data_IF_202445549654
#
_entry.id   IF_202445549654
#
_cell.length_a   1.000
_cell.length_b   1.000
_cell.length_c   1.000
_cell.angle_alpha   90.00
_cell.angle_beta   90.00
_cell.angle_gamma   90.00
#
_symmetry.space_group_name_H-M   'P 1'
#
loop_
_entity.id
_entity.type
_entity.pdbx_description
1 polymer ?
#
# COMPACT_ATOMS: atom_id res chain seq x y z
N UNK A 1 -8.06 1.97 -6.62
CA UNK A 1 -7.27 1.71 -6.00
C UNK A 1 -7.88 0.45 -5.30
N UNK A 2 -7.75 -0.58 -5.14
CA UNK A 2 -8.42 -1.47 -4.35
C UNK A 2 -7.61 -2.06 -3.29
N UNK A 3 -8.23 -2.43 -2.19
CA UNK A 3 -7.65 -2.56 -0.14
C UNK A 3 -8.79 -4.12 -0.69
N UNK A 4 -7.35 -5.06 -0.41
CA UNK A 4 -8.31 -6.26 0.49
C UNK A 4 -7.83 -6.44 1.56
N UNK A 5 -8.71 -6.46 2.73
CA UNK A 5 -8.39 -6.92 4.11
C UNK A 5 -8.54 -8.68 4.25
N UNK A 6 -7.33 -9.19 4.31
CA UNK A 6 -7.03 -10.54 4.69
C UNK A 6 -6.45 -11.12 6.07
N UNK A 7 -6.83 -11.91 6.18
CA UNK A 7 -5.69 -13.02 7.49
C UNK A 7 -4.92 -13.97 7.53
N UNK A 8 -3.45 -13.71 7.76
CA UNK A 8 -2.73 -14.63 7.57
C UNK A 8 -2.64 -15.45 8.99
N UNK A 9 -1.59 -16.90 9.12
CA UNK A 9 -1.43 -17.28 9.67
C UNK A 9 -0.33 -17.16 10.73
N UNK A 10 -0.15 -16.33 11.80
CA UNK A 10 1.50 -16.19 12.27
C UNK A 10 1.79 -16.49 13.72
N UNK A 11 2.04 -18.19 13.47
CA UNK A 11 2.20 -18.81 14.22
C UNK A 11 1.05 -19.82 14.31
N UNK A 12 0.15 -19.59 15.99
CA UNK A 12 -1.04 -19.89 16.38
C UNK A 12 -2.18 -18.71 16.23
N UNK A 13 -1.87 -17.47 15.92
CA UNK A 13 -2.50 -16.38 15.65
C UNK A 13 -3.33 -16.07 14.18
N UNK A 14 -4.25 -15.37 13.60
CA UNK A 14 -5.18 -15.64 12.46
C UNK A 14 -4.59 -13.76 12.92
N UNK A 15 -3.99 -12.94 12.09
CA UNK A 15 -3.44 -11.88 11.71
C UNK A 15 -3.94 -11.00 10.83
N UNK A 16 -4.80 -10.08 11.25
CA UNK A 16 -5.61 -9.08 9.47
C UNK A 16 -4.24 -8.55 9.17
N UNK A 17 -4.60 -8.27 7.78
CA UNK A 17 -3.17 -7.93 7.16
C UNK A 17 -3.62 -7.08 5.64
N UNK A 18 -3.66 -5.93 5.12
CA UNK A 18 -4.29 -6.01 3.98
C UNK A 18 -2.88 -5.50 3.06
N UNK A 19 -3.40 -6.40 1.69
CA UNK A 19 -3.48 -6.10 0.76
C UNK A 19 -3.38 -4.92 -0.82
N UNK A 20 -2.61 -4.38 -0.94
CA UNK A 20 -3.27 -3.30 -2.21
C UNK A 20 -3.03 -3.79 -3.41
N UNK A 21 -4.19 -3.63 -4.01
CA UNK A 21 -3.96 -4.25 -5.42
C UNK A 21 -4.61 -2.92 -6.45
N UNK A 22 -3.98 -3.10 -7.39
CA UNK A 22 -4.79 -2.14 -9.00
C UNK A 22 -4.34 -0.86 -8.78
N UNK A 23 -3.02 -0.80 -7.69
CA UNK A 23 -2.10 0.11 -7.98
C UNK A 23 -1.44 0.86 -9.25
N UNK A 24 -1.56 1.89 -9.54
CA UNK A 24 -1.27 2.35 -10.98
C UNK A 24 -0.85 3.77 -10.53
N UNK A 25 0.46 4.62 -11.48
CA UNK A 25 0.50 6.00 -11.85
C UNK A 25 0.57 6.04 -12.76
N UNK A 26 0.32 6.96 -13.71
CA UNK A 26 0.85 7.08 -15.16
C UNK A 26 2.08 7.89 -14.91
N UNK A 27 3.44 7.56 -16.29
CA UNK A 27 4.67 7.80 -15.76
C UNK A 27 4.74 9.44 -16.25
N UNK A 28 3.71 10.11 -16.94
CA UNK A 28 3.49 11.21 -16.99
C UNK A 28 3.01 12.66 -15.51
N UNK A 29 2.69 11.44 -14.73
CA UNK A 29 1.99 11.95 -13.15
C UNK A 29 2.43 11.58 -12.21
N UNK A 30 4.15 10.62 -12.24
CA UNK A 30 4.73 10.68 -10.92
C UNK A 30 5.76 11.89 -10.89
N UNK A 31 6.00 11.94 -9.29
CA UNK A 31 6.65 12.85 -8.88
C UNK A 31 5.54 14.71 -8.56
N UNK A 32 4.41 14.26 -9.38
CA UNK A 32 3.10 15.07 -8.61
C UNK A 32 2.51 14.90 -7.29
N UNK A 33 2.99 14.07 -6.47
CA UNK A 33 2.29 14.22 -5.47
C UNK A 33 1.80 13.22 -4.89
N UNK A 34 1.10 12.42 -6.41
CA UNK A 34 -0.02 11.19 -6.62
C UNK A 34 0.43 9.88 -5.39
N UNK A 35 1.92 9.45 -5.28
CA UNK A 35 2.10 8.62 -3.80
C UNK A 35 1.15 9.04 -2.93
N UNK A 36 0.76 10.16 -2.76
CA UNK A 36 -0.18 10.10 -1.43
C UNK A 36 -1.53 9.62 -1.10
N UNK A 37 -1.78 9.38 -2.62
CA UNK A 37 -2.86 8.77 -2.67
C UNK A 37 -3.19 7.56 -1.82
N UNK A 38 -2.15 6.92 -1.30
CA UNK A 38 -2.04 5.68 -0.61
C UNK A 38 -2.47 6.33 0.68
N UNK A 39 -1.21 7.05 1.37
CA UNK A 39 -1.86 7.88 2.42
C UNK A 39 -3.33 7.75 2.70
N UNK A 40 -3.88 8.25 2.04
CA UNK A 40 -5.58 8.17 2.47
C UNK A 40 -6.22 7.20 2.88
N UNK A 41 -5.50 5.91 2.51
CA UNK A 41 -5.81 4.49 3.14
C UNK A 41 -5.32 4.28 4.80
N UNK A 42 -4.47 5.10 4.83
CA UNK A 42 -4.11 4.82 6.56
C UNK A 42 -5.19 5.08 7.57
N UNK A 43 -5.85 5.88 7.98
CA UNK A 43 -7.04 5.98 8.51
C UNK A 43 -7.84 4.65 9.08
N UNK A 44 -7.87 4.28 7.75
CA UNK A 44 -9.21 3.25 7.47
C UNK A 44 -8.10 1.49 7.97
N UNK A 45 -6.79 1.41 7.58
CA UNK A 45 -6.21 0.95 7.90
C UNK A 45 -5.89 0.87 9.87
N UNK A 46 -5.82 1.84 10.12
CA UNK A 46 -5.43 1.40 12.03
C UNK A 46 -6.83 1.48 12.50
N UNK A 47 -8.33 1.58 11.94
CA UNK A 47 -9.53 1.30 12.30
C UNK A 47 -9.81 0.21 12.51
N UNK A 48 -9.27 -0.60 11.06
CA UNK A 48 -9.51 -2.31 10.51
C UNK A 48 -8.14 -3.08 11.80
N UNK A 49 -7.57 -2.23 12.68
CA UNK A 49 -6.20 -2.93 13.42
C UNK A 49 -5.05 -4.06 12.30
N UNK A 50 -4.63 -3.13 11.18
CA UNK A 50 -4.33 -3.51 9.99
C UNK A 50 -2.65 -3.29 10.82
N UNK A 51 -1.81 -3.85 11.15
CA UNK A 51 -0.26 -4.11 11.24
C UNK A 51 0.67 -3.63 10.53
N UNK A 52 0.35 -3.87 9.19
CA UNK A 52 1.06 -3.94 8.08
C UNK A 52 -0.29 -3.67 6.67
N UNK A 53 0.59 -3.39 5.59
CA UNK A 53 -0.05 -4.17 4.55
C UNK A 53 0.79 -4.23 3.43
N UNK A 54 0.65 -4.84 1.99
CA UNK A 54 1.60 -5.59 1.25
C UNK A 54 1.02 -5.80 -0.34
N UNK A 55 1.81 -5.37 -1.15
CA UNK A 55 1.54 -5.63 -2.68
C UNK A 55 2.25 -6.04 -3.95
N UNK A 56 1.87 -5.99 -4.85
CA UNK A 56 2.62 -6.72 -6.07
C UNK A 56 2.75 -5.16 -6.83
N UNK A 57 3.28 -4.49 -7.08
CA UNK A 57 3.71 -3.59 -8.41
C UNK A 57 4.34 -4.16 -9.38
N UNK A 58 4.00 -3.14 -10.84
CA UNK A 58 4.91 -3.71 -12.15
C UNK A 58 6.16 -3.07 -12.21
N UNK A 59 7.24 -3.52 -12.66
CA UNK A 59 8.39 -3.11 -12.73
C UNK A 59 8.86 -1.85 -12.74
N UNK A 60 8.17 -1.35 -13.79
CA UNK A 60 7.76 0.06 -14.51
C UNK A 60 7.67 1.01 -13.50
N UNK A 61 6.73 0.66 -12.00
CA UNK A 61 6.59 1.45 -10.81
C UNK A 61 7.56 1.43 -9.99
N UNK A 62 8.59 0.77 -10.14
CA UNK A 62 9.97 0.77 -9.14
C UNK A 62 10.23 2.18 -8.97
N UNK A 63 10.49 3.31 -9.53
CA UNK A 63 11.38 4.16 -9.18
C UNK A 63 10.19 4.94 -8.38
N UNK A 64 8.66 5.22 -8.85
CA UNK A 64 7.94 5.68 -8.18
C UNK A 64 7.41 5.30 -6.47
N UNK A 65 7.45 4.24 -6.53
CA UNK A 65 7.48 3.09 -5.27
C UNK A 65 8.75 3.64 -3.97
N UNK A 66 9.91 3.75 -4.50
CA UNK A 66 11.15 3.65 -4.20
C UNK A 66 11.00 4.92 -3.87
N UNK A 67 10.76 6.02 -4.59
CA UNK A 67 10.41 7.71 -3.77
C UNK A 67 9.43 8.07 -3.11
N UNK A 68 7.98 7.22 -3.02
CA UNK A 68 7.02 7.18 -1.52
C UNK A 68 7.58 6.72 -0.38
N UNK A 69 8.32 5.47 -0.87
CA UNK A 69 8.74 4.63 0.28
C UNK A 69 9.88 5.46 0.96
N UNK A 70 11.20 6.45 0.51
CA UNK A 70 11.81 7.24 0.90
C UNK A 70 11.25 8.58 1.93
N UNK A 71 9.97 9.14 1.30
CA UNK A 71 9.29 10.13 2.05
C UNK A 71 8.51 9.64 2.87
N UNK A 72 9.23 8.18 3.70
CA UNK A 72 8.23 7.81 4.97
C UNK A 72 6.43 8.11 5.20
N UNK A 73 6.18 7.38 6.39
CA UNK A 73 4.65 7.35 6.47
C UNK A 73 4.95 7.99 8.13
#
# INVERSE_FOLDING_TARGET
MGLLRRFIKVGETDLAVAELGLYGVRPDLEGMGIGHSVSALFPTLQELGVPFAFGTIRHAMRSHVERYARAGM
#
